data_IF_397128828004
#
_entry.id   IF_397128828004
#
_cell.length_a   1.000
_cell.length_b   1.000
_cell.length_c   1.000
_cell.angle_alpha   90.00
_cell.angle_beta   90.00
_cell.angle_gamma   90.00
#
_symmetry.space_group_name_H-M   'P 1'
#
loop_
_entity.id
_entity.type
_entity.pdbx_description
1 polymer ?
#
# COMPACT_ATOMS: atom_id res chain seq x y z
N UNK A 1 6.50 -14.24 11.84
CA UNK A 1 6.12 -13.67 13.31
C UNK A 1 5.02 -12.57 12.24
N UNK A 2 4.16 -12.22 12.51
CA UNK A 2 3.51 -11.21 12.07
C UNK A 2 3.91 -9.99 12.55
N UNK A 3 4.52 -9.06 11.73
CA UNK A 3 4.52 -7.68 12.81
C UNK A 3 3.58 -6.85 12.43
N UNK A 4 2.48 -6.88 13.92
CA UNK A 4 1.00 -6.63 13.83
C UNK A 4 0.96 -5.04 13.80
N UNK A 5 1.89 -4.49 13.97
CA UNK A 5 1.88 -2.72 14.14
C UNK A 5 2.19 -2.04 12.95
N UNK A 6 3.33 -3.11 12.09
CA UNK A 6 2.98 -2.81 10.66
C UNK A 6 2.02 -3.03 9.47
N UNK A 7 1.52 -4.43 9.84
CA UNK A 7 0.05 -4.31 9.41
C UNK A 7 -0.72 -4.19 9.75
N UNK A 8 -1.01 -2.98 10.85
CA UNK A 8 -2.29 -2.18 11.36
C UNK A 8 -2.18 -0.94 10.81
N UNK A 9 -0.78 -0.47 10.19
CA UNK A 9 -0.08 0.59 9.70
C UNK A 9 -0.34 0.97 8.23
N UNK A 10 -0.65 -0.63 7.22
CA UNK A 10 -0.91 -1.24 6.09
C UNK A 10 -2.59 -0.67 5.80
N UNK A 11 -3.27 -1.39 6.99
CA UNK A 11 -4.49 -1.27 7.41
C UNK A 11 -4.99 0.62 7.12
N UNK A 12 -4.66 1.29 7.92
CA UNK A 12 -4.61 2.37 8.29
C UNK A 12 -4.17 3.37 6.94
N UNK A 13 -3.24 3.08 6.25
CA UNK A 13 -2.86 3.71 4.90
C UNK A 13 -3.88 2.77 3.89
N UNK A 14 -3.81 1.79 3.92
CA UNK A 14 -5.27 1.25 2.84
C UNK A 14 -6.82 1.88 2.89
N UNK A 15 -7.38 2.55 4.15
CA UNK A 15 -8.32 3.08 4.77
C UNK A 15 -7.76 4.91 4.10
N UNK A 16 -7.11 5.58 4.17
CA UNK A 16 -6.52 6.58 4.02
C UNK A 16 -6.66 6.61 2.66
N UNK A 17 -6.22 5.70 1.73
CA UNK A 17 -5.89 5.94 0.31
C UNK A 17 -7.27 5.28 -0.04
N UNK A 18 -8.71 4.77 0.16
CA UNK A 18 -9.56 4.43 -0.44
C UNK A 18 -10.39 5.79 -0.10
N UNK A 19 -10.41 6.49 1.17
CA UNK A 19 -10.84 7.37 0.94
C UNK A 19 -10.34 8.70 0.46
N UNK A 20 -9.23 8.96 -0.19
CA UNK A 20 -8.66 9.91 -0.96
C UNK A 20 -9.07 9.76 -2.34
N UNK A 21 -9.08 8.29 -2.72
CA UNK A 21 -9.65 7.87 -4.06
C UNK A 21 -11.15 8.13 -4.40
N UNK A 22 -11.52 7.72 -3.20
CA UNK A 22 -13.47 7.78 -3.60
C UNK A 22 -13.94 9.14 -2.93
N UNK A 23 -13.35 10.48 -2.33
CA UNK A 23 -14.02 10.78 -1.54
C UNK A 23 -14.23 12.55 -2.85
N UNK A 24 -15.67 12.72 -2.87
CA UNK A 24 -15.64 13.58 -4.20
C UNK A 24 -15.55 15.12 -4.41
N UNK A 25 -14.76 15.79 -3.35
CA UNK A 25 -14.04 16.92 -3.68
C UNK A 25 -13.40 17.70 -2.82
N UNK A 26 -12.34 18.25 -2.83
CA UNK A 26 -10.90 19.20 -2.40
C UNK A 26 -9.56 18.78 -1.92
N UNK A 27 -9.59 17.27 -1.43
CA UNK A 27 -8.07 17.49 -1.01
C UNK A 27 -7.66 16.15 -2.19
N UNK A 28 -6.90 16.75 -2.92
CA UNK A 28 -6.18 15.88 -3.67
C UNK A 28 -4.83 15.49 -3.42
N UNK A 29 -3.95 14.58 -3.38
CA UNK A 29 -2.42 14.53 -3.39
C UNK A 29 -1.96 13.83 -2.45
N UNK A 30 -0.99 13.12 -2.36
CA UNK A 30 -0.15 12.64 -1.66
C UNK A 30 0.14 13.12 0.00
N UNK A 31 0.46 14.33 -0.17
CA UNK A 31 0.32 15.01 0.99
C UNK A 31 -1.23 14.68 1.82
N UNK A 32 -1.89 14.33 1.66
CA UNK A 32 -3.34 14.86 2.29
C UNK A 32 -3.81 13.16 2.64
N UNK A 33 -2.77 12.24 1.32
CA UNK A 33 -3.06 10.98 2.15
C UNK A 33 -1.83 10.84 3.45
N UNK A 34 -0.81 11.27 3.14
CA UNK A 34 0.34 11.22 4.49
C UNK A 34 -0.19 11.93 6.05
N UNK A 35 -1.02 13.18 5.41
CA UNK A 35 -2.09 13.84 6.78
C UNK A 35 -2.70 12.34 7.52
N UNK A 36 -3.26 12.17 6.95
CA UNK A 36 -4.57 11.56 7.03
C UNK A 36 -4.17 10.05 8.12
N UNK A 37 -2.90 9.40 6.93
CA UNK A 37 -2.17 8.24 7.89
C UNK A 37 -1.60 8.65 9.01
N UNK A 38 -0.68 10.27 8.85
CA UNK A 38 0.12 10.09 10.72
C UNK A 38 -1.29 10.61 11.57
N UNK A 39 -2.39 11.38 11.26
CA UNK A 39 -3.26 11.49 11.91
C UNK A 39 -4.28 10.10 12.64
N UNK A 40 -3.70 9.06 12.09
CA UNK A 40 -4.51 7.74 12.28
C UNK A 40 -3.55 6.88 12.76
N UNK A 41 -2.55 7.17 12.24
CA UNK A 41 -1.13 6.09 13.66
C UNK A 41 -0.61 6.77 14.46
N UNK A 42 -0.73 8.22 14.58
CA UNK A 42 0.14 8.76 15.37
C UNK A 42 1.35 9.89 14.99
N UNK A 43 2.05 10.87 15.90
CA UNK A 43 2.91 11.04 14.95
C UNK A 43 4.30 10.88 15.33
N UNK A 44 3.95 9.77 16.41
CA UNK A 44 5.55 9.80 17.02
C UNK A 44 5.99 8.06 16.04
N UNK A 45 4.98 7.15 15.81
CA UNK A 45 5.89 6.24 14.93
C UNK A 45 5.69 6.11 13.50
N UNK A 46 4.57 6.81 13.13
CA UNK A 46 3.82 7.32 11.69
C UNK A 46 5.09 7.53 11.03
N UNK A 47 5.70 8.63 11.16
CA UNK A 47 7.02 9.11 9.94
C UNK A 47 7.69 7.67 9.60
N UNK A 48 8.07 6.74 10.52
CA UNK A 48 9.09 5.47 10.48
C UNK A 48 7.77 4.86 9.92
N UNK A 49 6.82 4.57 9.87
CA UNK A 49 5.80 3.56 9.68
C UNK A 49 5.68 3.93 7.96
N UNK A 50 4.95 5.07 8.09
CA UNK A 50 5.10 5.58 6.73
C UNK A 50 6.15 5.60 5.34
N UNK A 51 7.41 5.74 5.84
CA UNK A 51 8.62 5.83 5.13
C UNK A 51 8.96 4.13 4.88
N UNK A 52 8.50 3.04 5.66
CA UNK A 52 8.70 1.12 5.76
C UNK A 52 7.45 1.16 4.00
N UNK A 53 6.28 2.05 5.00
CA UNK A 53 4.90 1.35 3.79
C UNK A 53 5.53 2.15 2.02
N UNK A 54 6.49 3.60 2.08
CA UNK A 54 7.26 4.06 0.73
C UNK A 54 8.04 2.60 0.15
N UNK A 55 9.01 2.30 0.89
CA UNK A 55 9.74 1.59 0.63
C UNK A 55 9.13 0.58 0.23
N UNK A 56 8.58 -0.70 0.44
CA UNK A 56 7.39 -1.58 0.18
C UNK A 56 6.63 -1.71 -1.12
N UNK A 57 6.34 -0.24 -1.36
CA UNK A 57 5.32 0.33 -2.62
C UNK A 57 6.48 0.61 -3.27
N UNK A 58 8.10 1.37 -3.24
CA UNK A 58 8.90 0.97 -4.31
C UNK A 58 9.72 -0.52 -4.65
N UNK A 59 9.55 -1.29 -3.83
CA UNK A 59 9.84 -2.65 -4.29
C UNK A 59 8.60 -3.21 -5.12
N UNK A 60 7.44 -3.44 -4.50
CA UNK A 60 6.61 -3.51 -5.60
C UNK A 60 6.23 -3.19 -6.86
N UNK A 61 7.14 -1.65 -7.08
CA UNK A 61 6.85 -1.25 -8.51
C UNK A 61 7.55 -1.81 -9.41
N UNK A 62 8.90 -2.30 -9.06
CA UNK A 62 9.63 -3.52 -9.64
C UNK A 62 9.71 -4.39 -9.75
N UNK A 63 8.17 -4.87 -9.68
CA UNK A 63 7.66 -6.25 -9.97
C UNK A 63 7.63 -6.46 -11.26
N UNK A 64 8.28 -7.29 -12.50
CA UNK A 64 8.30 -7.08 -14.06
C UNK A 64 7.00 -7.38 -13.83
N UNK A 65 6.62 -6.30 -15.45
CA UNK A 65 5.12 -6.86 -15.72
C UNK A 65 5.82 -7.60 -17.03
N UNK A 66 4.67 -8.90 -16.80
CA UNK A 66 5.45 -9.66 -17.83
C UNK A 66 4.89 -10.11 -18.90
N UNK A 67 3.89 -8.73 -19.82
CA UNK A 67 2.97 -8.49 -20.73
C UNK A 67 2.04 -10.10 -21.09
N UNK A 68 1.14 -9.70 -21.57
CA UNK A 68 0.23 -10.15 -22.18
C UNK A 68 -1.37 -9.83 -20.88
N UNK A 69 -2.02 -10.45 -20.79
CA UNK A 69 -3.41 -10.17 -20.15
C UNK A 69 -2.93 -9.54 -18.82
N UNK A 70 -3.51 -8.61 -17.96
CA UNK A 70 -3.51 -8.45 -16.29
C UNK A 70 -3.23 -9.28 -15.77
N UNK A 71 -3.71 -10.36 -15.81
CA UNK A 71 -3.67 -11.64 -15.04
C UNK A 71 -2.00 -11.76 -14.74
N UNK A 72 -1.15 -12.05 -15.46
CA UNK A 72 0.04 -11.79 -15.61
C UNK A 72 0.87 -11.60 -14.63
N UNK A 73 0.30 -9.42 -14.75
CA UNK A 73 0.99 -8.91 -13.60
C UNK A 73 0.18 -9.01 -12.42
N UNK A 74 -0.94 -9.52 -12.45
CA UNK A 74 -1.80 -9.80 -11.05
C UNK A 74 -1.10 -11.18 -9.80
N UNK A 75 -0.39 -12.23 -11.21
CA UNK A 75 -0.29 -13.51 -10.37
C UNK A 75 1.34 -12.96 -9.84
N UNK A 76 2.13 -12.00 -10.83
CA UNK A 76 3.30 -11.64 -10.75
C UNK A 76 3.66 -11.08 -9.01
N UNK A 77 3.11 -10.27 -8.79
CA UNK A 77 2.65 -9.21 -7.92
C UNK A 77 2.05 -9.87 -6.36
N UNK A 78 1.28 -10.98 -6.56
CA UNK A 78 0.93 -11.59 -5.30
C UNK A 78 2.23 -12.74 -4.92
N UNK A 79 2.89 -12.80 -5.91
CA UNK A 79 4.12 -13.81 -5.85
C UNK A 79 5.29 -12.92 -4.97
N UNK A 80 5.23 -11.78 -5.45
CA UNK A 80 6.33 -10.96 -4.81
C UNK A 80 5.38 -10.81 -3.38
N UNK A 81 4.27 -10.16 -3.24
CA UNK A 81 3.72 -9.90 -1.56
C UNK A 81 3.76 -11.43 -1.03
N UNK A 82 4.23 -12.70 -1.18
CA UNK A 82 4.54 -13.67 -0.54
C UNK A 82 5.40 -14.00 -0.09
N UNK A 83 6.65 -13.08 -0.82
CA UNK A 83 7.76 -12.88 -0.17
C UNK A 83 8.12 -12.02 0.86
N UNK A 84 6.92 -11.81 1.64
CA UNK A 84 6.93 -10.70 2.75
C UNK A 84 6.08 -11.31 3.95
N UNK A 85 6.35 -12.38 4.49
CA UNK A 85 5.65 -13.10 5.52
C UNK A 85 5.55 -12.75 6.97
N UNK A 86 6.54 -11.19 6.97
CA UNK A 86 6.23 -10.57 8.50
C UNK A 86 5.10 -9.72 8.10
N UNK A 87 4.39 -9.44 6.55
CA UNK A 87 3.04 -9.31 6.85
C UNK A 87 1.85 -9.66 6.75
N UNK A 88 0.66 -9.04 7.37
CA UNK A 88 -0.42 -9.91 7.19
C UNK A 88 -0.52 -10.11 5.42
N UNK A 89 -1.00 -11.20 4.90
CA UNK A 89 -1.37 -10.95 3.43
C UNK A 89 -2.98 -10.15 3.17
N UNK A 90 -3.51 -10.28 3.71
CA UNK A 90 -4.91 -9.23 3.82
C UNK A 90 -4.66 -8.40 3.94
N UNK A 91 -3.63 -7.65 4.62
CA UNK A 91 -2.55 -5.92 4.73
C UNK A 91 -1.99 -5.64 3.77
N UNK A 92 -1.51 -6.41 2.97
CA UNK A 92 -0.72 -6.20 1.63
C UNK A 92 -1.29 -5.65 0.59
N UNK A 93 -2.82 -5.90 0.54
CA UNK A 93 -3.69 -5.36 -0.48
C UNK A 93 -3.81 -3.79 -0.60
N UNK A 94 -3.10 -2.88 0.67
CA UNK A 94 -2.51 -1.91 0.65
C UNK A 94 -1.51 -1.40 -0.57
N UNK A 95 -0.73 -2.64 -0.94
CA UNK A 95 0.08 -1.83 -1.78
C UNK A 95 0.02 -2.82 -3.02
N UNK A 96 -0.91 -3.88 -3.52
CA UNK A 96 -1.09 -4.38 -4.53
C UNK A 96 -2.40 -3.07 -5.11
N UNK A 97 -3.49 -3.36 -4.39
CA UNK A 97 -4.58 -2.65 -5.04
C UNK A 97 -4.22 -1.33 -5.99
N UNK A 98 -3.47 -0.21 -5.44
CA UNK A 98 -3.09 0.70 -5.52
C UNK A 98 -2.46 1.05 -7.26
N UNK A 99 -1.53 -0.29 -7.59
CA UNK A 99 -0.60 -0.93 -8.85
C UNK A 99 -1.50 -1.41 -9.34
N UNK A 100 -2.57 -2.55 -9.23
CA UNK A 100 -3.38 -3.28 -10.25
C UNK A 100 -4.13 -1.85 -10.78
N UNK A 101 -5.02 -1.09 -9.99
CA UNK A 101 -5.53 -0.32 -10.26
C UNK A 101 -5.31 1.28 -11.22
N UNK A 102 -3.56 0.71 -10.98
CA UNK A 102 -3.20 2.06 -12.14
C UNK A 102 -2.32 1.88 -12.96
N UNK A 103 -2.37 0.01 -13.37
CA UNK A 103 -1.69 -0.90 -14.14
C UNK A 103 -2.75 -0.61 -15.61
N UNK A 104 -3.15 0.41 -15.89
CA UNK A 104 -4.07 0.83 -17.10
C UNK A 104 -3.19 1.25 -18.27
#
# INVERSE_FOLDING_TARGET
>A
MIDEEFSAALRAYHEAWHQYRYDPARQRGEAVLKQRFLAAVGSERGPELWAAIRALQAEADRVPDLGGPLTNYIDAIYAWAATHPEVDPSEMRAIIDPLIFNHR
#
